data_IF_269733927231
#
_entry.id   IF_269733927231
#
_cell.length_a   1.000
_cell.length_b   1.000
_cell.length_c   1.000
_cell.angle_alpha   90.00
_cell.angle_beta   90.00
_cell.angle_gamma   90.00
#
_symmetry.space_group_name_H-M   'P 1'
#
loop_
_entity.id
_entity.type
_entity.pdbx_description
1 polymer ?
#
# COMPACT_ATOMS: atom_id res chain seq x y z
N UNK A 1 -9.31 23.98 42.53
CA UNK A 1 -9.75 22.67 43.31
C UNK A 1 -9.70 21.26 42.35
N UNK A 2 -8.92 20.49 43.04
CA UNK A 2 -8.35 19.08 42.44
C UNK A 2 -9.44 18.29 42.88
N UNK A 3 -10.01 17.62 41.36
CA UNK A 3 -10.94 16.47 41.81
C UNK A 3 -10.33 15.60 41.04
N UNK A 4 -9.59 14.49 41.34
CA UNK A 4 -9.82 12.84 41.57
C UNK A 4 -10.23 11.97 40.47
N UNK A 5 -9.08 11.35 40.18
CA UNK A 5 -9.40 10.01 39.05
C UNK A 5 -10.17 8.98 39.32
N UNK A 6 -10.97 8.68 38.24
CA UNK A 6 -11.57 7.31 38.01
C UNK A 6 -10.98 6.68 36.95
N UNK A 7 -10.31 5.53 36.86
CA UNK A 7 -10.01 4.52 36.01
C UNK A 7 -10.78 3.55 36.14
N UNK A 8 -11.30 2.77 35.01
CA UNK A 8 -11.80 1.69 34.36
C UNK A 8 -12.56 1.66 33.23
N UNK A 9 -12.81 0.43 32.42
CA UNK A 9 -11.80 -0.35 31.65
C UNK A 9 -10.99 0.02 30.37
N UNK A 10 -10.17 -0.94 29.91
CA UNK A 10 -9.76 -1.07 28.80
C UNK A 10 -10.70 -2.10 27.83
N UNK A 11 -11.00 -2.08 26.84
CA UNK A 11 -11.27 -2.76 25.82
C UNK A 11 -10.08 -3.17 24.57
N UNK A 12 -9.65 -4.53 24.78
CA UNK A 12 -8.37 -4.54 23.78
C UNK A 12 -8.76 -4.83 22.40
N UNK A 13 -7.75 -3.93 21.34
CA UNK A 13 -7.52 -4.45 20.05
C UNK A 13 -6.37 -3.77 19.65
N UNK A 14 -5.22 -3.75 20.73
CA UNK A 14 -3.83 -3.75 20.40
C UNK A 14 -3.11 -4.62 19.08
N UNK A 15 -3.39 -4.02 17.98
CA UNK A 15 -2.16 -4.84 17.03
C UNK A 15 -1.29 -3.73 17.19
N UNK A 16 -0.06 -4.11 17.25
CA UNK A 16 0.88 -3.23 17.01
C UNK A 16 1.43 -3.14 15.27
N UNK A 17 0.71 -2.04 14.81
CA UNK A 17 1.52 -2.13 13.72
C UNK A 17 2.84 -1.06 13.97
N UNK A 18 3.38 -2.31 13.67
CA UNK A 18 4.93 -1.90 13.54
C UNK A 18 5.31 -1.24 12.45
N UNK A 19 5.41 -0.27 12.70
CA UNK A 19 6.18 0.71 11.57
C UNK A 19 7.74 0.12 11.24
N UNK A 20 7.90 -0.68 9.74
CA UNK A 20 9.30 -0.35 9.83
C UNK A 20 9.74 -0.15 8.51
N UNK A 21 10.10 1.26 8.53
CA UNK A 21 10.85 2.37 7.97
C UNK A 21 11.59 1.13 6.57
N UNK A 22 11.72 1.57 5.59
CA UNK A 22 12.44 1.37 3.92
C UNK A 22 13.84 1.33 4.39
N UNK A 23 14.34 -0.18 3.93
CA UNK A 23 15.56 -0.50 3.41
C UNK A 23 15.70 -1.64 3.11
N UNK A 24 15.24 -2.31 1.53
CA UNK A 24 16.26 -1.46 0.62
C UNK A 24 15.80 -1.43 -1.08
N UNK A 25 16.24 -0.70 -1.68
CA UNK A 25 16.02 -0.58 -3.06
C UNK A 25 17.00 -1.60 -3.29
N UNK A 26 16.68 -2.52 -3.97
CA UNK A 26 17.25 -3.39 -5.37
C UNK A 26 16.43 -4.44 -6.24
N UNK A 27 16.28 -4.21 -7.07
CA UNK A 27 15.79 -5.06 -8.16
C UNK A 27 14.70 -5.86 -8.12
N UNK A 28 13.44 -5.06 -8.57
CA UNK A 28 12.36 -5.91 -8.80
C UNK A 28 12.07 -6.43 -10.07
N UNK A 29 13.02 -6.50 -11.19
CA UNK A 29 12.61 -7.12 -12.69
C UNK A 29 12.70 -8.15 -12.45
N UNK A 30 14.07 -8.84 -11.74
CA UNK A 30 14.30 -10.43 -11.54
C UNK A 30 13.31 -11.39 -10.44
N UNK A 31 12.36 -10.91 -9.48
CA UNK A 31 11.73 -11.32 -8.63
C UNK A 31 10.63 -12.57 -9.44
N UNK A 32 10.23 -11.70 -10.21
CA UNK A 32 8.54 -12.71 -11.05
C UNK A 32 9.21 -13.44 -11.81
N UNK A 33 10.74 -13.83 -12.34
CA UNK A 33 11.13 -14.65 -13.27
C UNK A 33 11.72 -15.59 -12.40
N UNK A 34 11.82 -15.44 -11.12
CA UNK A 34 12.57 -16.62 -10.75
C UNK A 34 11.39 -17.38 -10.38
N UNK A 35 10.73 -17.15 -9.52
CA UNK A 35 9.43 -17.47 -9.19
C UNK A 35 8.52 -18.43 -10.07
N UNK A 36 8.87 -18.11 -11.52
CA UNK A 36 7.61 -18.88 -12.34
C UNK A 36 8.33 -19.80 -12.83
N UNK A 37 9.96 -19.36 -12.98
CA UNK A 37 10.81 -20.85 -13.18
C UNK A 37 10.75 -21.60 -12.07
N UNK A 38 10.80 -21.37 -11.06
CA UNK A 38 10.56 -22.34 -9.99
C UNK A 38 9.35 -22.73 -10.07
N UNK A 39 8.53 -22.82 -10.08
CA UNK A 39 7.03 -22.83 -10.65
C UNK A 39 6.83 -24.37 -11.50
N UNK A 40 7.58 -23.73 -12.74
CA UNK A 40 8.16 -24.18 -14.21
C UNK A 40 8.78 -25.63 -13.96
N UNK A 41 9.68 -25.76 -12.94
CA UNK A 41 11.01 -26.64 -12.63
C UNK A 41 9.46 -27.98 -11.59
N UNK A 42 8.92 -27.48 -10.48
CA UNK A 42 8.06 -27.85 -10.13
C UNK A 42 7.20 -28.72 -10.82
N UNK A 43 6.35 -28.19 -11.55
CA UNK A 43 5.42 -28.47 -12.66
C UNK A 43 6.04 -30.01 -13.38
N UNK A 44 6.88 -29.57 -13.98
CA UNK A 44 7.77 -30.46 -14.77
C UNK A 44 8.39 -31.56 -14.10
N UNK A 45 8.79 -31.41 -12.75
CA UNK A 45 9.60 -32.91 -12.08
C UNK A 45 8.56 -34.25 -12.24
N UNK A 46 9.48 -35.02 -11.60
CA UNK A 46 8.56 -36.35 -11.50
C UNK A 46 7.67 -36.54 -10.40
N UNK A 47 7.60 -35.49 -9.45
CA UNK A 47 6.48 -35.66 -7.86
C UNK A 47 5.34 -36.32 -8.82
N UNK A 48 4.61 -37.01 -7.04
CA UNK A 48 3.34 -36.96 -7.56
C UNK A 48 2.35 -35.49 -7.20
N UNK A 49 1.13 -35.99 -8.11
CA UNK A 49 0.15 -34.49 -7.79
C UNK A 49 -0.30 -33.86 -6.74
N UNK A 50 -0.24 -34.36 -6.06
CA UNK A 50 -0.36 -33.97 -4.63
C UNK A 50 0.38 -33.21 -3.62
N UNK A 51 1.85 -33.98 -4.17
CA UNK A 51 3.08 -33.20 -3.40
C UNK A 51 3.42 -31.34 -4.16
N UNK A 52 3.24 -31.62 -5.70
CA UNK A 52 3.39 -30.30 -6.64
C UNK A 52 2.21 -29.83 -6.17
N UNK A 53 1.46 -30.17 -5.91
CA UNK A 53 0.23 -28.86 -5.93
C UNK A 53 0.52 -28.37 -4.59
N UNK A 54 0.97 -28.89 -3.45
CA UNK A 54 1.31 -28.34 -2.29
C UNK A 54 2.77 -27.50 -2.04
N UNK A 55 3.61 -28.19 -2.96
CA UNK A 55 4.92 -27.32 -3.31
C UNK A 55 4.30 -25.94 -4.25
N UNK A 56 3.79 -25.98 -5.58
CA UNK A 56 3.43 -24.47 -5.86
C UNK A 56 3.08 -23.86 -5.18
N UNK A 57 1.59 -24.21 -4.46
CA UNK A 57 1.20 -23.59 -3.20
C UNK A 57 2.03 -22.97 -2.22
N UNK A 58 3.05 -23.25 -1.78
CA UNK A 58 4.26 -22.79 -0.70
C UNK A 58 5.34 -21.80 -1.87
N UNK A 59 5.39 -21.50 -2.94
CA UNK A 59 5.84 -21.32 -3.94
C UNK A 59 5.13 -19.81 -4.27
N UNK A 60 3.75 -19.90 -4.51
CA UNK A 60 3.13 -18.83 -4.75
C UNK A 60 3.26 -17.73 -3.67
N UNK A 61 3.63 -16.30 -4.06
CA UNK A 61 3.88 -15.58 -3.04
C UNK A 61 3.29 -14.50 -3.72
N UNK A 62 1.62 -14.29 -3.31
CA UNK A 62 0.78 -13.12 -4.02
C UNK A 62 0.72 -12.11 -3.31
N UNK A 63 1.62 -10.69 -3.89
CA UNK A 63 1.95 -9.50 -3.46
C UNK A 63 1.33 -8.53 -3.86
N UNK A 64 0.00 -8.46 -2.85
CA UNK A 64 -0.83 -7.00 -3.20
C UNK A 64 -0.97 -6.23 -1.89
N UNK A 65 -0.40 -5.15 -3.25
CA UNK A 65 -0.41 -3.70 -2.77
C UNK A 65 -1.48 -2.65 -2.70
N UNK A 66 -1.96 -2.31 -1.56
CA UNK A 66 -2.51 -1.23 -1.47
C UNK A 66 -1.91 -0.03 -1.26
N UNK A 67 -2.44 0.96 -2.10
CA UNK A 67 -2.40 2.57 -2.05
C UNK A 67 -3.43 3.73 -1.32
N UNK A 68 -2.65 4.16 -0.71
CA UNK A 68 -3.80 5.14 0.20
C UNK A 68 -3.36 6.67 -0.28
N UNK A 69 -4.21 7.87 -0.91
CA UNK A 69 -3.92 8.88 -0.91
C UNK A 69 -3.79 9.48 -2.62
N UNK A 70 -3.86 10.96 -2.88
CA UNK A 70 -4.27 11.06 -4.15
C UNK A 70 -3.36 10.96 -5.38
N UNK A 71 -2.02 10.67 -4.76
CA UNK A 71 -1.19 9.97 -6.04
C UNK A 71 -0.17 8.71 -6.21
N UNK A 72 -0.41 7.60 -7.42
CA UNK A 72 -0.28 6.81 -7.47
C UNK A 72 1.51 6.43 -7.10
N UNK A 73 1.94 5.46 -6.88
CA UNK A 73 3.56 5.06 -6.43
C UNK A 73 4.38 5.67 -7.22
N UNK A 74 5.62 5.78 -7.49
CA UNK A 74 6.73 6.07 -8.03
C UNK A 74 7.05 5.02 -9.25
N UNK A 75 7.00 3.80 -8.86
CA UNK A 75 7.00 2.37 -10.33
C UNK A 75 5.95 2.90 -11.03
N UNK A 76 4.50 3.25 -10.94
CA UNK A 76 3.39 3.56 -11.70
C UNK A 76 3.35 4.33 -12.57
N UNK A 77 3.95 5.75 -11.33
CA UNK A 77 4.35 7.04 -12.13
C UNK A 77 5.15 6.84 -13.63
N UNK A 78 5.78 6.05 -13.70
CA UNK A 78 7.22 5.69 -14.59
C UNK A 78 6.68 5.12 -15.43
N UNK A 79 5.55 3.90 -15.39
CA UNK A 79 4.84 2.97 -16.30
C UNK A 79 3.72 4.25 -17.61
N UNK A 80 2.91 5.19 -16.77
CA UNK A 80 2.44 5.82 -17.49
C UNK A 80 3.28 7.13 -18.34
N UNK A 81 4.28 7.48 -17.96
CA UNK A 81 5.41 8.07 -18.64
C UNK A 81 5.97 7.66 -19.87
N UNK A 82 6.25 6.32 -19.67
CA UNK A 82 6.66 5.46 -21.17
C UNK A 82 5.33 5.55 -22.11
N UNK A 83 3.98 5.23 -21.63
CA UNK A 83 2.91 4.81 -22.23
C UNK A 83 2.70 6.38 -23.34
N UNK A 84 3.03 7.77 -22.27
CA UNK A 84 2.29 9.09 -22.79
C UNK A 84 2.98 9.75 -21.68
N UNK A 85 4.43 9.94 -22.92
CA UNK A 85 5.20 11.66 -22.52
C UNK A 85 4.39 13.11 -21.76
N UNK A 86 4.99 13.06 -20.92
CA UNK A 86 4.21 13.93 -19.69
C UNK A 86 3.39 13.67 -18.66
N UNK A 87 2.64 12.08 -18.85
CA UNK A 87 1.32 12.06 -18.01
C UNK A 87 1.64 12.11 -16.68
N UNK A 88 3.29 11.33 -16.44
CA UNK A 88 3.05 11.21 -14.94
C UNK A 88 3.22 12.80 -14.01
N UNK A 89 3.64 13.83 -15.09
CA UNK A 89 3.49 15.24 -14.40
C UNK A 89 1.79 15.84 -14.43
N UNK A 90 1.46 15.51 -15.22
CA UNK A 90 0.24 15.71 -15.33
C UNK A 90 -0.61 14.87 -14.14
N UNK A 91 -0.58 13.79 -13.98
CA UNK A 91 -1.48 12.87 -12.45
C UNK A 91 -0.60 13.66 -11.10
N UNK A 92 0.69 14.16 -11.06
CA UNK A 92 1.02 14.89 -9.92
C UNK A 92 0.19 16.49 -10.05
N UNK A 93 0.27 17.35 -10.72
CA UNK A 93 -0.69 18.06 -10.95
C UNK A 93 -1.81 18.19 -10.34
N UNK A 94 -2.63 17.02 -10.87
CA UNK A 94 -4.07 16.62 -10.90
C UNK A 94 -4.22 16.19 -9.64
N UNK A 95 -2.76 15.04 -8.89
CA UNK A 95 -2.87 15.06 -7.17
C UNK A 95 -3.37 16.16 -6.28
N UNK A 96 -2.10 16.98 -6.80
CA UNK A 96 -2.05 18.67 -5.86
C UNK A 96 -2.70 19.15 -6.11
N UNK A 97 -3.64 19.32 -6.96
CA UNK A 97 -5.12 20.33 -7.36
C UNK A 97 -6.35 19.83 -6.37
N UNK A 98 -6.49 18.26 -6.39
CA UNK A 98 -7.33 17.91 -5.20
C UNK A 98 -7.17 18.04 -4.08
N UNK A 99 -5.97 17.98 -3.21
CA UNK A 99 -5.49 18.25 -2.22
C UNK A 99 -5.63 19.60 -1.75
N UNK A 100 -5.13 20.44 -2.43
CA UNK A 100 -5.48 21.89 -2.28
C UNK A 100 -7.30 22.35 -2.72
N UNK A 101 -8.06 21.43 -2.66
CA UNK A 101 -9.67 21.63 -2.76
C UNK A 101 -10.04 20.72 -1.74
N UNK A 102 -9.79 19.70 -1.19
CA UNK A 102 -9.93 18.83 -0.10
C UNK A 102 -9.80 19.98 1.50
N UNK A 103 -8.31 20.16 1.11
CA UNK A 103 -7.92 21.38 2.33
C UNK A 103 -9.05 22.39 2.34
N UNK A 104 -9.24 23.30 1.25
CA UNK A 104 -10.47 24.09 1.03
C UNK A 104 -11.48 23.77 1.99
N UNK A 105 -12.38 22.43 2.26
CA UNK A 105 -13.65 21.89 2.28
C UNK A 105 -13.34 21.97 4.04
N UNK A 106 -11.89 21.63 3.98
CA UNK A 106 -12.26 21.03 5.42
C UNK A 106 -11.60 22.30 6.16
N UNK A 107 -11.03 23.59 6.17
CA UNK A 107 -11.20 24.58 6.83
C UNK A 107 -12.82 25.09 6.41
N UNK A 108 -13.16 25.04 5.71
CA UNK A 108 -15.01 25.65 5.38
C UNK A 108 -15.59 25.34 6.56
N UNK A 109 -15.33 24.13 6.36
CA UNK A 109 -15.91 23.08 7.78
C UNK A 109 -15.77 23.11 9.55
N UNK A 110 -14.11 23.22 9.36
CA UNK A 110 -13.62 23.55 10.37
C UNK A 110 -14.29 25.04 11.21
N UNK A 111 -14.14 25.90 10.06
CA UNK A 111 -14.33 27.40 10.66
C UNK A 111 -16.05 27.31 11.33
N UNK A 112 -17.01 26.69 10.07
CA UNK A 112 -18.61 26.81 10.69
C UNK A 112 -18.35 26.13 11.50
N UNK A 113 -18.27 24.41 11.83
CA UNK A 113 -18.07 24.43 13.22
C UNK A 113 -18.14 24.98 14.65
N UNK A 114 -16.77 25.58 14.66
CA UNK A 114 -15.93 26.78 15.48
C UNK A 114 -17.35 27.52 15.78
N UNK A 115 -17.98 28.67 14.64
CA UNK A 115 -19.18 29.60 15.03
C UNK A 115 -20.51 28.68 15.02
N UNK A 116 -20.55 27.94 15.34
CA UNK A 116 -21.91 27.39 15.31
C UNK A 116 -22.07 27.08 17.16
N UNK A 117 -20.94 27.31 17.88
CA UNK A 117 -21.18 27.02 19.59
C UNK A 117 -20.67 28.20 20.19
#
# INVERSE_FOLDING_TARGET
>A
MEMTIMKKEMTKSDKPSKTNQTSSNETKDNIVTDEVERITQIATSDLPSDIKEEKIKETLQIESQIFSGPLPPPILLEEYEKIIPGSAKEIIEMSVAQRKHTMQIIEIETLTYKYKK
#
